data_IF_675567570309
#
_entry.id   IF_675567570309
#
_cell.length_a   1.000
_cell.length_b   1.000
_cell.length_c   1.000
_cell.angle_alpha   90.00
_cell.angle_beta   90.00
_cell.angle_gamma   90.00
#
_symmetry.space_group_name_H-M   'P 1'
#
loop_
_entity.id
_entity.type
_entity.pdbx_description
1 polymer ?
#
# COMPACT_ATOMS: atom_id res chain seq x y z
N UNK A 1 -40.56 6.74 -1.40
CA UNK A 1 -39.78 5.74 -0.66
C UNK A 1 -38.37 6.07 -0.17
N UNK A 2 -37.90 6.66 1.05
CA UNK A 2 -36.57 6.64 1.94
C UNK A 2 -35.99 5.56 0.82
N UNK A 3 -34.36 5.96 0.85
CA UNK A 3 -33.41 5.01 0.22
C UNK A 3 -32.56 4.36 1.46
N UNK A 4 -33.14 5.53 2.59
CA UNK A 4 -32.10 4.67 3.75
C UNK A 4 -33.67 4.54 4.39
N UNK A 5 -33.08 2.72 5.10
CA UNK A 5 -34.00 1.79 5.67
C UNK A 5 -33.87 1.17 7.42
N UNK A 6 -32.53 1.73 7.89
CA UNK A 6 -32.14 1.57 8.76
C UNK A 6 -32.14 3.01 10.04
N UNK A 7 -32.66 4.13 9.54
CA UNK A 7 -32.76 5.02 10.46
C UNK A 7 -31.00 6.18 10.74
N UNK A 8 -30.15 5.52 9.73
CA UNK A 8 -28.97 6.69 9.63
C UNK A 8 -29.46 7.76 8.75
N UNK A 9 -28.95 9.38 9.99
CA UNK A 9 -29.30 10.12 9.77
C UNK A 9 -27.95 11.15 8.86
N UNK A 10 -27.97 11.64 7.37
CA UNK A 10 -27.08 12.18 7.06
C UNK A 10 -27.51 13.70 7.41
N UNK A 11 -26.31 14.68 7.63
CA UNK A 11 -26.34 15.85 7.99
C UNK A 11 -27.08 16.99 6.73
N UNK A 12 -26.00 17.18 5.84
CA UNK A 12 -25.91 17.10 4.57
C UNK A 12 -25.54 16.76 3.73
N UNK A 13 -25.89 16.02 2.33
CA UNK A 13 -26.18 14.90 1.55
C UNK A 13 -25.47 16.20 0.49
N UNK A 14 -24.00 15.96 0.42
CA UNK A 14 -23.74 16.25 -0.73
C UNK A 14 -23.07 15.80 -2.01
N UNK A 15 -22.55 14.46 -1.98
CA UNK A 15 -22.37 13.86 -3.46
C UNK A 15 -22.94 12.76 -2.97
N UNK A 16 -23.45 11.24 -3.90
CA UNK A 16 -23.75 10.42 -4.26
C UNK A 16 -23.26 9.46 -5.62
N UNK A 17 -22.29 8.44 -4.92
CA UNK A 17 -22.01 7.77 -6.11
C UNK A 17 -22.17 5.97 -5.53
N UNK A 18 -22.50 5.39 -7.24
CA UNK A 18 -22.95 3.75 -6.70
C UNK A 18 -21.57 3.11 -7.36
N UNK A 19 -21.34 2.23 -6.54
CA UNK A 19 -20.36 1.54 -7.14
C UNK A 19 -20.91 0.34 -7.88
N UNK A 20 -20.73 0.50 -9.53
CA UNK A 20 -21.28 -0.68 -10.36
C UNK A 20 -20.78 -1.78 -10.21
N UNK A 21 -20.35 -2.24 -9.26
CA UNK A 21 -20.22 -4.19 -9.28
C UNK A 21 -20.99 -4.26 -7.90
N UNK A 22 -20.68 -3.84 -6.88
CA UNK A 22 -21.53 -4.42 -5.57
C UNK A 22 -23.05 -3.94 -5.74
N UNK A 23 -23.34 -2.52 -6.44
CA UNK A 23 -24.98 -2.10 -5.73
C UNK A 23 -24.88 -1.04 -5.01
N UNK A 24 -23.38 -1.05 -4.51
CA UNK A 24 -23.48 -0.33 -2.87
C UNK A 24 -23.21 0.99 -2.57
N UNK A 25 -24.19 2.04 -2.23
CA UNK A 25 -24.36 3.12 -2.39
C UNK A 25 -23.20 4.21 -1.58
N UNK A 26 -22.56 5.32 -1.86
CA UNK A 26 -21.92 6.23 -1.31
C UNK A 26 -22.16 7.34 -1.26
N UNK A 27 -22.60 8.10 -0.16
CA UNK A 27 -23.31 9.09 -0.20
C UNK A 27 -22.11 9.72 1.36
N UNK A 28 -21.37 11.15 0.71
CA UNK A 28 -20.57 12.28 1.53
C UNK A 28 -21.54 13.22 2.66
N UNK A 29 -21.96 13.41 3.78
CA UNK A 29 -22.01 14.37 4.31
C UNK A 29 -21.08 15.51 4.19
N UNK A 30 -21.44 16.40 4.32
CA UNK A 30 -20.45 18.01 4.13
C UNK A 30 -21.03 18.51 5.64
N UNK A 31 -21.41 18.05 6.54
CA UNK A 31 -22.24 18.80 7.53
C UNK A 31 -22.60 20.26 7.17
N UNK A 32 -21.28 21.11 7.40
CA UNK A 32 -21.45 22.37 7.42
C UNK A 32 -20.54 23.18 6.58
N UNK A 33 -19.84 22.31 5.32
CA UNK A 33 -19.27 23.19 4.72
C UNK A 33 -17.80 23.09 5.19
N UNK A 34 -18.05 23.30 6.22
CA UNK A 34 -16.36 24.50 7.00
C UNK A 34 -15.58 23.36 7.23
N UNK A 35 -16.28 22.37 7.90
CA UNK A 35 -15.03 21.18 8.51
C UNK A 35 -15.59 20.01 7.70
N UNK A 36 -14.17 19.04 7.91
CA UNK A 36 -14.18 17.46 7.41
C UNK A 36 -15.50 16.84 7.36
N UNK A 37 -16.47 16.46 6.64
CA UNK A 37 -17.15 15.47 6.34
C UNK A 37 -16.41 14.04 6.38
N UNK A 38 -17.72 13.33 5.86
CA UNK A 38 -18.18 11.82 6.19
C UNK A 38 -18.09 10.96 4.56
N UNK A 39 -17.70 10.00 4.46
CA UNK A 39 -18.32 9.02 3.79
C UNK A 39 -19.16 7.93 3.93
N UNK A 40 -20.64 7.79 4.41
CA UNK A 40 -21.40 6.53 4.66
C UNK A 40 -21.47 5.65 3.55
N UNK A 41 -21.06 4.21 3.20
CA UNK A 41 -21.61 3.16 2.29
C UNK A 41 -22.77 2.80 2.66
N UNK A 42 -24.02 2.56 1.99
CA UNK A 42 -25.04 1.93 2.18
C UNK A 42 -25.33 0.28 1.62
N UNK A 43 -26.01 -0.63 1.95
CA UNK A 43 -25.97 -1.59 0.73
C UNK A 43 -27.23 -1.36 -0.13
N UNK A 44 -27.51 -1.92 -1.38
CA UNK A 44 -28.65 -1.49 -2.32
C UNK A 44 -29.57 -1.59 -1.76
N UNK A 45 -30.14 -2.18 -0.75
CA UNK A 45 -31.79 -1.76 0.26
C UNK A 45 -31.52 -0.90 1.18
N UNK A 46 -30.54 0.10 1.25
CA UNK A 46 -30.36 0.86 1.82
C UNK A 46 -29.88 0.76 3.48
N UNK A 47 -29.67 0.11 3.99
CA UNK A 47 -28.59 -0.10 5.07
C UNK A 47 -27.57 -0.25 5.38
N UNK A 48 -27.06 0.93 6.56
CA UNK A 48 -25.55 1.59 6.53
C UNK A 48 -24.59 0.00 6.53
N UNK A 49 -22.96 -0.05 5.77
CA UNK A 49 -22.27 -0.96 5.82
C UNK A 49 -21.30 -0.68 6.75
N UNK A 50 -20.83 0.85 6.71
CA UNK A 50 -19.92 1.76 7.59
C UNK A 50 -19.92 3.04 6.94
N UNK A 51 -19.07 3.82 8.17
CA UNK A 51 -19.26 5.17 7.82
C UNK A 51 -17.55 5.25 8.05
N UNK A 52 -17.10 6.20 7.26
CA UNK A 52 -15.60 6.35 7.17
C UNK A 52 -15.33 8.53 7.70
N UNK A 53 -15.10 8.93 8.89
CA UNK A 53 -15.59 9.79 9.61
C UNK A 53 -13.92 10.52 8.59
N UNK A 54 -13.99 12.45 8.74
CA UNK A 54 -13.20 13.13 8.22
C UNK A 54 -12.81 13.03 7.35
N UNK A 55 -13.33 12.60 6.11
CA UNK A 55 -12.26 11.99 4.95
C UNK A 55 -12.09 13.03 4.00
N UNK A 56 -12.85 14.56 4.24
CA UNK A 56 -12.57 15.66 3.37
C UNK A 56 -13.50 16.67 3.47
N UNK A 57 -12.81 18.18 3.10
CA UNK A 57 -14.21 18.47 3.42
C UNK A 57 -14.29 18.89 1.97
N UNK A 58 -16.25 18.91 1.61
CA UNK A 58 -16.84 18.79 0.85
C UNK A 58 -16.45 17.74 -0.44
N UNK A 59 -16.30 16.56 0.36
CA UNK A 59 -15.99 15.76 -0.65
C UNK A 59 -16.98 15.06 -1.55
N UNK A 60 -16.63 15.17 -2.72
CA UNK A 60 -17.90 15.01 -3.93
C UNK A 60 -17.42 13.70 -4.54
N UNK A 61 -16.74 12.80 -4.50
CA UNK A 61 -16.70 11.86 -5.65
C UNK A 61 -16.66 10.66 -5.01
N UNK A 62 -16.85 9.83 -5.09
CA UNK A 62 -16.22 8.36 -4.77
C UNK A 62 -15.58 7.44 -5.86
N UNK A 63 -14.70 7.52 -6.36
CA UNK A 63 -13.95 6.64 -7.57
C UNK A 63 -13.79 5.14 -7.11
N UNK A 64 -14.26 4.26 -8.43
CA UNK A 64 -14.23 2.73 -7.99
C UNK A 64 -13.52 2.39 -8.73
N UNK A 65 -12.54 1.51 -8.86
CA UNK A 65 -11.72 0.58 -9.36
C UNK A 65 -12.94 -0.83 -9.65
N UNK A 66 -12.17 -1.30 -10.56
CA UNK A 66 -12.49 -2.90 -10.60
C UNK A 66 -11.46 -3.62 -10.12
N UNK A 67 -11.42 -3.87 -8.74
CA UNK A 67 -10.63 -5.13 -8.34
C UNK A 67 -10.82 -6.11 -9.21
N UNK A 68 -9.92 -6.19 -10.50
CA UNK A 68 -10.03 -7.45 -11.43
C UNK A 68 -10.54 -8.72 -10.59
N UNK A 69 -11.40 -9.66 -10.75
CA UNK A 69 -11.79 -10.72 -10.14
C UNK A 69 -10.73 -11.46 -9.94
N UNK A 70 -10.53 -11.86 -8.51
CA UNK A 70 -9.35 -12.50 -8.66
C UNK A 70 -9.36 -14.28 -9.42
N UNK A 71 -8.97 -14.19 -10.75
CA UNK A 71 -9.53 -15.14 -11.10
C UNK A 71 -7.99 -16.65 -10.13
N UNK A 72 -8.58 -17.75 -10.13
CA UNK A 72 -7.52 -18.82 -9.66
C UNK A 72 -6.30 -18.18 -9.73
N UNK A 73 -5.66 -18.02 -8.69
CA UNK A 73 -4.47 -17.45 -8.93
C UNK A 73 -3.42 -18.37 -9.54
N UNK A 74 -3.76 -19.85 -9.73
CA UNK A 74 -2.58 -20.67 -10.74
C UNK A 74 -3.44 -20.89 -12.08
N UNK A 75 -4.58 -19.89 -12.60
CA UNK A 75 -4.74 -19.84 -13.98
C UNK A 75 -4.74 -18.71 -14.68
N UNK A 76 -4.05 -17.62 -14.16
CA UNK A 76 -4.16 -16.39 -14.73
C UNK A 76 -2.58 -16.07 -15.80
N UNK A 77 -2.54 -15.78 -16.97
CA UNK A 77 -1.69 -15.45 -17.35
C UNK A 77 -1.96 -14.27 -17.28
N UNK A 78 0.10 -13.57 -16.84
CA UNK A 78 0.43 -12.48 -16.36
C UNK A 78 -0.85 -10.92 -17.42
N UNK A 79 -1.48 -10.66 -16.45
CA UNK A 79 -2.33 -9.71 -17.03
C UNK A 79 -1.32 -8.41 -18.02
N UNK A 80 -1.80 -8.53 -18.70
CA UNK A 80 -0.82 -8.03 -19.98
C UNK A 80 -0.81 -6.33 -19.98
N UNK A 81 -1.92 -5.62 -18.89
CA UNK A 81 -2.08 -4.95 -18.04
C UNK A 81 -1.18 -4.09 -16.62
N UNK A 82 -0.97 -5.22 -16.45
CA UNK A 82 -0.63 -5.21 -14.82
C UNK A 82 1.04 -4.82 -14.97
N UNK A 83 1.07 -3.60 -14.02
CA UNK A 83 2.63 -2.59 -13.57
C UNK A 83 3.85 -3.76 -13.25
N UNK A 84 4.64 -3.83 -14.02
CA UNK A 84 6.15 -4.28 -13.61
C UNK A 84 6.78 -3.88 -12.26
N UNK A 85 5.74 -2.90 -11.50
CA UNK A 85 6.34 -2.59 -10.33
C UNK A 85 5.32 -2.72 -8.98
N UNK A 86 5.80 -2.86 -8.02
CA UNK A 86 4.98 -3.02 -6.53
C UNK A 86 4.27 -1.11 -6.78
N UNK A 87 2.79 -1.25 -6.88
CA UNK A 87 2.00 -0.26 -7.18
C UNK A 87 1.18 0.40 -5.81
N UNK A 88 1.21 -0.24 -4.38
CA UNK A 88 0.57 0.19 -2.89
C UNK A 88 1.82 -0.19 -2.04
N UNK A 89 1.43 0.30 -1.36
CA UNK A 89 2.08 0.71 -0.23
C UNK A 89 1.07 0.36 1.34
N UNK A 90 0.86 -1.19 1.20
CA UNK A 90 0.05 -1.45 2.75
C UNK A 90 0.66 -0.99 4.25
N UNK A 91 1.70 -1.25 4.09
CA UNK A 91 2.11 -0.65 5.36
C UNK A 91 3.61 0.11 5.69
N UNK A 92 4.04 1.08 6.54
CA UNK A 92 5.20 1.29 6.37
C UNK A 92 5.70 2.12 7.98
N UNK A 93 6.38 1.36 8.38
CA UNK A 93 6.80 1.47 10.09
C UNK A 93 8.38 1.20 10.23
N UNK A 94 8.94 2.84 9.47
CA UNK A 94 10.53 2.77 9.71
C UNK A 94 10.71 3.21 10.84
N UNK A 95 11.78 2.66 11.43
CA UNK A 95 12.49 2.52 12.40
C UNK A 95 13.32 3.73 13.00
N UNK A 96 13.61 4.38 14.05
CA UNK A 96 14.29 5.60 13.99
C UNK A 96 15.80 5.39 13.43
N UNK A 97 16.26 6.45 13.00
CA UNK A 97 17.71 6.37 12.24
C UNK A 97 17.82 7.99 11.73
N UNK A 98 19.17 8.42 11.31
CA UNK A 98 19.97 8.98 10.77
C UNK A 98 19.29 10.12 9.31
N UNK A 99 18.53 9.08 8.32
CA UNK A 99 17.61 9.68 7.26
C UNK A 99 16.47 9.58 8.00
N UNK A 100 16.00 9.70 8.84
CA UNK A 100 13.69 9.64 9.09
C UNK A 100 13.87 11.20 8.51
N UNK A 101 14.56 11.85 8.90
CA UNK A 101 14.36 13.78 8.76
C UNK A 101 14.25 14.12 7.38
N UNK A 102 14.26 13.30 6.20
CA UNK A 102 15.03 13.85 4.79
C UNK A 102 13.93 12.93 3.79
N UNK A 103 14.07 13.87 2.49
CA UNK A 103 13.06 13.30 1.66
C UNK A 103 13.10 11.71 1.25
N UNK A 104 13.71 10.82 1.90
CA UNK A 104 14.21 9.38 1.80
C UNK A 104 12.86 9.03 2.32
N UNK A 105 11.56 9.61 3.20
CA UNK A 105 10.88 9.48 4.12
C UNK A 105 9.50 9.63 3.51
N UNK A 106 8.25 8.81 3.99
CA UNK A 106 7.19 9.13 3.47
C UNK A 106 6.53 10.22 4.77
N UNK A 107 7.05 10.23 5.94
CA UNK A 107 6.87 11.22 7.05
C UNK A 107 6.87 12.59 6.98
N UNK A 108 5.87 13.41 6.99
CA UNK A 108 5.90 14.95 7.08
C UNK A 108 4.79 14.85 8.49
N UNK A 109 5.50 16.35 9.21
CA UNK A 109 4.57 16.86 10.73
C UNK A 109 3.12 16.68 10.62
N UNK A 110 2.52 16.19 10.95
CA UNK A 110 0.82 16.34 10.38
C UNK A 110 0.39 15.78 9.96
N UNK A 111 1.11 14.42 9.27
CA UNK A 111 0.25 13.52 8.55
C UNK A 111 -0.12 12.71 9.42
N UNK A 112 -1.56 12.25 9.25
CA UNK A 112 -2.34 10.59 9.07
C UNK A 112 -1.32 9.66 8.72
N UNK A 113 -1.58 8.34 9.17
CA UNK A 113 -1.49 7.18 8.95
C UNK A 113 -1.80 6.69 7.28
N UNK A 114 -3.09 7.57 6.80
CA UNK A 114 -3.19 7.41 5.71
C UNK A 114 -2.38 8.14 4.31
N UNK A 115 -2.23 9.32 5.02
CA UNK A 115 -0.99 10.51 3.69
C UNK A 115 -0.10 10.04 4.28
N UNK A 116 0.67 8.84 4.96
CA UNK A 116 1.97 8.47 4.75
C UNK A 116 1.81 7.55 3.97
N UNK A 117 1.36 6.67 3.74
CA UNK A 117 1.15 5.43 2.95
C UNK A 117 0.76 6.02 1.67
N UNK A 118 0.18 7.10 1.75
CA UNK A 118 -0.25 7.54 0.11
C UNK A 118 0.45 8.25 -0.14
N UNK A 119 1.89 8.67 0.83
CA UNK A 119 2.89 9.36 0.19
C UNK A 119 4.06 7.90 -0.40
N UNK A 120 3.95 6.94 0.46
CA UNK A 120 4.66 6.41 0.41
C UNK A 120 4.99 5.43 -0.55
N UNK A 121 3.40 5.33 -1.28
CA UNK A 121 2.66 4.49 -2.52
C UNK A 121 3.52 5.52 -3.62
N UNK A 122 3.00 6.78 -3.75
CA UNK A 122 3.48 7.53 -4.86
C UNK A 122 4.99 7.92 -4.69
N UNK A 123 5.66 7.85 -3.99
CA UNK A 123 7.13 7.61 -3.75
C UNK A 123 7.61 6.03 -4.40
N UNK A 124 7.45 5.56 -4.51
CA UNK A 124 7.75 3.96 -4.95
C UNK A 124 7.12 3.54 -5.85
N UNK A 125 5.82 4.11 -6.60
CA UNK A 125 5.20 3.54 -7.75
C UNK A 125 5.66 3.48 -8.47
N UNK A 126 5.88 3.02 -9.71
CA UNK A 126 6.88 3.41 -11.22
C UNK A 126 7.96 3.73 -11.07
N UNK A 127 9.10 3.05 -9.82
CA UNK A 127 10.13 3.77 -9.62
C UNK A 127 11.50 2.87 -9.67
N UNK A 128 12.36 2.79 -9.72
CA UNK A 128 13.15 1.50 -9.96
C UNK A 128 14.76 2.78 -9.21
N UNK A 129 15.21 4.21 -8.86
CA UNK A 129 15.66 4.82 -9.03
C UNK A 129 15.84 5.95 -7.50
N UNK A 130 14.59 5.41 -6.94
CA UNK A 130 14.01 6.67 -5.82
C UNK A 130 14.96 5.88 -4.25
N UNK A 131 15.40 6.21 -3.78
CA UNK A 131 15.79 5.80 -2.32
C UNK A 131 14.36 6.32 -1.48
N UNK A 132 14.47 5.41 -0.22
CA UNK A 132 13.59 5.29 0.37
C UNK A 132 13.82 4.82 1.81
N UNK A 133 13.96 5.40 2.63
CA UNK A 133 14.38 5.00 3.84
C UNK A 133 13.60 4.32 5.04
N UNK A 134 13.83 2.99 5.31
CA UNK A 134 13.08 1.78 6.75
C UNK A 134 13.50 2.40 7.79
N UNK A 135 14.67 2.80 7.81
CA UNK A 135 15.61 3.48 9.15
C UNK A 135 16.29 2.54 9.89
N UNK A 136 16.57 2.10 11.00
CA UNK A 136 17.61 1.21 11.55
C UNK A 136 16.73 -0.47 11.59
N UNK A 137 17.14 -0.78 12.77
CA UNK A 137 16.66 -2.14 12.50
C UNK A 137 15.30 -1.94 13.28
N UNK A 138 14.63 -3.40 12.56
CA UNK A 138 13.25 -3.27 12.43
C UNK A 138 12.19 -2.49 11.74
N UNK A 139 12.47 -1.15 11.11
CA UNK A 139 12.21 -0.74 10.12
C UNK A 139 11.79 -1.72 8.99
N UNK A 140 10.46 -1.43 8.11
CA UNK A 140 9.73 -2.52 7.46
C UNK A 140 8.73 -1.68 6.84
N UNK A 141 8.63 -2.19 5.44
CA UNK A 141 7.34 -1.80 4.51
C UNK A 141 6.72 -2.89 3.80
N UNK A 142 5.59 -2.86 3.87
CA UNK A 142 4.84 -4.22 3.00
C UNK A 142 4.55 -3.01 1.79
N UNK A 143 4.38 -4.09 0.59
CA UNK A 143 4.13 -3.29 -0.70
C UNK A 143 3.13 -4.66 -1.73
N UNK A 144 2.20 -4.06 -2.47
CA UNK A 144 1.35 -5.14 -2.77
C UNK A 144 1.56 -4.54 -4.72
N UNK A 145 1.25 -5.68 -5.20
CA UNK A 145 1.02 -5.60 -6.61
C UNK A 145 -0.39 -5.68 -6.86
N UNK A 146 -0.82 -5.47 -8.38
CA UNK A 146 -1.76 -5.49 -8.87
C UNK A 146 -2.59 -6.43 -9.83
N UNK A 147 -1.40 -7.38 -9.45
CA UNK A 147 -1.78 -8.86 -10.20
C UNK A 147 -0.60 -9.66 -8.73
N UNK A 148 -1.22 -11.41 -9.51
CA UNK A 148 -0.11 -12.18 -8.82
C UNK A 148 0.93 -12.35 -9.04
N UNK A 149 2.28 -12.16 -8.77
CA UNK A 149 3.22 -12.94 -9.11
C UNK A 149 3.95 -14.51 -9.18
N UNK A 150 3.43 -14.87 -10.55
CA UNK A 150 4.03 -16.42 -10.64
C UNK A 150 5.22 -16.48 -10.30
N UNK A 151 4.99 -17.66 -9.54
CA UNK A 151 6.54 -18.39 -9.51
C UNK A 151 6.84 -19.49 -10.57
N UNK A 152 8.03 -19.20 -11.56
CA UNK A 152 8.32 -19.57 -12.58
C UNK A 152 9.54 -20.60 -12.17
N UNK A 153 9.96 -21.73 -11.96
CA UNK A 153 10.52 -22.79 -11.64
C UNK A 153 11.97 -22.35 -12.62
N UNK A 154 13.45 -22.20 -12.02
CA UNK A 154 14.42 -22.06 -12.53
C UNK A 154 14.47 -20.11 -12.74
N UNK A 155 13.73 -19.45 -12.85
CA UNK A 155 13.86 -17.83 -13.24
C UNK A 155 13.53 -17.03 -11.59
N UNK A 156 13.34 -15.81 -11.50
CA UNK A 156 13.41 -14.98 -10.72
C UNK A 156 12.35 -14.65 -10.84
N UNK A 157 11.80 -14.37 -9.79
CA UNK A 157 10.13 -13.83 -9.76
C UNK A 157 9.38 -12.73 -9.58
N UNK A 158 10.83 -11.71 -9.17
CA UNK A 158 10.85 -10.45 -8.64
C UNK A 158 11.89 -9.73 -8.49
N UNK A 159 12.69 -8.86 -8.41
CA UNK A 159 13.42 -8.46 -8.26
C UNK A 159 13.40 -7.10 -6.84
N UNK A 160 14.33 -6.95 -6.14
CA UNK A 160 14.35 -5.91 -4.91
C UNK A 160 15.74 -4.67 -5.66
N UNK A 161 15.95 -4.00 -5.57
CA UNK A 161 16.83 -2.84 -5.44
C UNK A 161 17.47 -2.50 -4.33
N UNK A 162 18.24 -2.67 -3.63
CA UNK A 162 18.82 -2.64 -2.50
C UNK A 162 19.62 -1.18 -2.34
N UNK A 163 20.09 -0.44 -1.41
CA UNK A 163 21.06 0.56 -1.48
C UNK A 163 22.70 0.29 -1.45
N UNK A 164 23.09 -1.14 -1.77
CA UNK A 164 24.44 -1.18 -1.34
C UNK A 164 25.59 -0.59 -1.88
N UNK A 165 26.85 0.18 -1.94
CA UNK A 165 27.36 0.60 -2.49
C UNK A 165 28.94 0.21 -1.95
N UNK A 166 29.59 0.16 -2.87
CA UNK A 166 31.26 0.04 -2.79
C UNK A 166 31.88 1.88 -2.38
N UNK A 167 32.28 1.56 -1.48
CA UNK A 167 32.83 2.74 -1.02
C UNK A 167 34.46 2.81 -2.12
N UNK A 168 34.57 4.32 -2.55
CA UNK A 168 35.85 4.24 -3.23
C UNK A 168 36.47 5.09 -2.71
N UNK A 169 36.99 5.11 -1.27
CA UNK A 169 38.17 5.15 -0.40
C UNK A 169 38.87 4.02 -0.72
N UNK A 170 37.56 2.50 0.19
CA UNK A 170 37.88 1.46 -0.09
C UNK A 170 38.86 0.84 -0.96
N UNK A 171 38.32 0.55 -2.75
CA UNK A 171 39.13 0.73 -3.71
C UNK A 171 40.96 1.44 -3.78
N UNK A 172 40.77 2.27 -3.18
CA UNK A 172 42.20 3.19 -3.22
C UNK A 172 42.84 2.35 -2.26
N UNK A 173 42.45 2.44 -1.29
CA UNK A 173 43.82 1.64 -0.75
C UNK A 173 43.82 -0.65 -0.64
N UNK A 174 43.24 -0.63 -1.45
CA UNK A 174 43.56 -2.39 -1.77
C UNK A 174 42.29 -3.28 -1.07
N UNK A 175 41.43 -2.24 -0.61
CA UNK A 175 40.83 -2.94 0.43
C UNK A 175 39.36 -3.11 0.06
N UNK A 176 37.97 -3.80 -0.16
CA UNK A 176 36.69 -3.81 -0.65
C UNK A 176 36.28 -3.11 0.46
N UNK A 177 35.54 -2.06 0.40
CA UNK A 177 35.08 -1.15 1.51
C UNK A 177 33.63 -1.14 1.07
N UNK A 178 32.39 -0.80 1.65
CA UNK A 178 31.31 -0.20 1.83
C UNK A 178 30.21 -0.54 2.47
N UNK A 179 28.91 -0.41 2.17
CA UNK A 179 28.02 -0.33 2.82
C UNK A 179 26.65 -1.47 2.24
N UNK A 180 26.81 -2.51 2.89
CA UNK A 180 25.52 -3.72 2.56
C UNK A 180 24.39 -3.59 2.40
N UNK A 181 23.28 -2.52 3.54
CA UNK A 181 22.58 -2.08 3.62
C UNK A 181 21.83 -3.62 3.38
N UNK A 182 21.69 -4.39 4.40
CA UNK A 182 20.89 -5.97 3.97
C UNK A 182 19.43 -5.91 5.03
N UNK A 183 18.41 -6.42 4.52
CA UNK A 183 17.33 -6.92 4.37
C UNK A 183 16.93 -8.05 4.43
N UNK A 184 15.88 -8.41 5.42
CA UNK A 184 14.99 -9.58 5.46
C UNK A 184 14.00 -9.53 4.01
N UNK A 185 13.66 -10.52 3.69
CA UNK A 185 12.27 -10.24 2.64
C UNK A 185 11.40 -11.46 2.64
N UNK A 186 10.21 -10.92 3.30
CA UNK A 186 9.11 -12.31 3.44
C UNK A 186 8.41 -11.70 2.02
N UNK A 187 7.11 -12.63 1.57
CA UNK A 187 6.14 -12.71 1.05
C UNK A 187 5.15 -13.58 1.76
N UNK A 188 3.85 -13.17 1.58
CA UNK A 188 2.87 -13.38 1.50
C UNK A 188 1.54 -13.56 0.56
N UNK A 189 0.88 -14.63 0.41
CA UNK A 189 -0.42 -14.52 -0.62
C UNK A 189 -1.36 -14.02 0.02
N UNK A 190 -2.29 -13.04 -0.23
CA UNK A 190 -3.85 -12.89 -0.18
C UNK A 190 -4.59 -13.95 -0.34
N UNK A 191 -4.72 -14.96 0.25
CA UNK A 191 -5.66 -16.26 0.18
C UNK A 191 -7.28 -15.92 0.64
N UNK A 192 -7.16 -14.76 1.66
CA UNK A 192 -8.86 -14.64 1.69
C UNK A 192 -9.09 -13.51 0.62
N UNK A 193 -8.37 -12.81 -0.09
CA UNK A 193 -9.08 -12.02 -1.44
C UNK A 193 -9.22 -10.77 -0.61
N UNK A 194 -8.75 -10.35 0.49
CA UNK A 194 -9.03 -9.19 1.06
C UNK A 194 -8.65 -7.84 0.84
N UNK A 195 -6.99 -7.96 0.32
CA UNK A 195 -6.00 -7.16 -0.15
C UNK A 195 -5.19 -6.84 0.73
N UNK A 196 -5.21 -7.00 2.01
CA UNK A 196 -4.86 -6.89 3.47
C UNK A 196 -3.47 -7.30 3.91
N UNK A 197 -2.34 -7.22 4.49
CA UNK A 197 -1.10 -8.11 4.62
C UNK A 197 -1.02 -8.63 5.73
N UNK A 198 -2.55 -9.57 6.18
CA UNK A 198 -3.32 -10.52 7.20
C UNK A 198 -2.96 -11.55 7.61
N UNK A 199 -2.88 -12.18 6.04
CA UNK A 199 -2.30 -13.55 5.68
C UNK A 199 -1.05 -14.41 6.19
N UNK A 200 -0.31 -15.39 5.75
CA UNK A 200 0.58 -16.08 6.42
C UNK A 200 1.77 -15.01 5.90
N UNK A 201 3.02 -15.32 6.81
CA UNK A 201 3.96 -14.49 6.10
C UNK A 201 5.37 -16.02 5.66
N UNK A 202 5.86 -15.90 4.37
CA UNK A 202 7.51 -16.52 4.79
C UNK A 202 8.84 -15.85 4.19
N UNK A 203 9.46 -16.35 5.34
CA UNK A 203 10.83 -15.59 4.74
C UNK A 203 11.54 -16.61 3.56
N UNK A 204 11.91 -15.61 2.77
CA UNK A 204 12.59 -15.74 1.68
C UNK A 204 14.40 -16.14 1.99
N UNK A 205 14.64 -17.08 1.73
CA UNK A 205 16.34 -17.66 2.01
C UNK A 205 16.84 -16.84 1.24
N UNK A 206 17.48 -15.86 1.87
CA UNK A 206 18.72 -14.79 1.24
C UNK A 206 20.34 -15.85 1.83
N UNK A 207 21.38 -15.22 0.76
CA UNK A 207 22.75 -15.72 0.96
C UNK A 207 23.04 -16.00 2.04
N UNK A 208 22.32 -14.75 3.17
CA UNK A 208 22.94 -14.96 4.77
C UNK A 208 22.40 -15.80 5.86
N UNK A 209 20.89 -16.25 5.24
CA UNK A 209 19.66 -17.15 5.71
C UNK A 209 20.82 -18.52 6.84
N UNK A 210 21.19 -18.85 6.42
CA UNK A 210 22.20 -19.75 7.52
C UNK A 210 23.02 -19.32 8.00
N UNK A 211 24.10 -18.27 8.02
CA UNK A 211 25.17 -17.66 8.53
C UNK A 211 24.74 -17.60 9.98
N UNK A 212 26.12 -18.05 10.59
CA UNK A 212 25.98 -18.26 12.04
C UNK A 212 25.87 -16.55 12.18
N UNK A 213 25.18 -15.97 13.07
CA UNK A 213 25.12 -14.67 13.60
C UNK A 213 26.44 -13.92 14.53
#
# INVERSE_FOLDING_TARGET
ENFITDGTTIRTPYSISVNPYSGNVYITDAYDYKVKGDVLCFSPQGQLIFKLPNVGINSNTVLFRNKASQGNPDENPADPEAGAFANKVLEYNPAPSQYMNTSYTAYEEGFTGIQVLARATELLQDRTTCLFTLGGFGGNITVGFDHTIPNVPGEYDFKIYGNAYYDMYGTLLDKPGGNSEPGIVLVSKDTNGNGLPDDEWYELAGSEYNSPA
#
